data_IF_069082924831
#
_entry.id   IF_069082924831
#
_cell.length_a   1.000
_cell.length_b   1.000
_cell.length_c   1.000
_cell.angle_alpha   90.00
_cell.angle_beta   90.00
_cell.angle_gamma   90.00
#
_symmetry.space_group_name_H-M   'P 1'
#
loop_
_entity.id
_entity.type
_entity.pdbx_description
1 polymer ?
#
# COMPACT_ATOMS: atom_id res chain seq x y z
N UNK A 1 22.09 -14.81 1.15
CA UNK A 1 20.68 -14.43 0.79
C UNK A 1 19.74 -15.68 0.90
N UNK A 2 20.09 -16.75 0.62
CA UNK A 2 19.24 -18.07 0.96
C UNK A 2 19.41 -18.22 2.36
N UNK A 3 20.26 -18.31 3.29
CA UNK A 3 20.25 -18.45 4.26
C UNK A 3 19.41 -17.16 5.70
N UNK A 4 19.68 -16.12 4.53
CA UNK A 4 18.78 -15.44 6.07
C UNK A 4 17.30 -15.74 5.26
N UNK A 5 16.48 -15.50 4.24
CA UNK A 5 15.66 -15.90 3.57
C UNK A 5 14.99 -17.10 4.24
N UNK A 6 15.34 -17.99 4.50
CA UNK A 6 15.11 -19.03 5.13
C UNK A 6 14.94 -19.22 6.87
N UNK A 7 15.15 -18.05 6.97
CA UNK A 7 14.71 -17.53 8.52
C UNK A 7 14.03 -16.58 8.64
N UNK A 8 13.48 -16.05 7.45
CA UNK A 8 12.29 -14.81 7.74
C UNK A 8 10.97 -15.38 6.47
N UNK A 9 10.93 -16.33 6.19
CA UNK A 9 9.82 -17.07 5.93
C UNK A 9 8.53 -16.74 6.08
N UNK A 10 7.77 -15.94 5.18
CA UNK A 10 6.31 -15.28 4.88
C UNK A 10 5.32 -17.05 5.50
N UNK A 11 4.83 -16.76 6.69
CA UNK A 11 4.27 -18.13 6.89
C UNK A 11 2.46 -18.27 6.36
N UNK A 12 1.67 -17.11 6.12
CA UNK A 12 0.57 -16.53 6.08
C UNK A 12 0.63 -15.81 4.85
N UNK A 13 -0.07 -16.16 3.39
CA UNK A 13 -0.35 -15.02 2.39
C UNK A 13 -1.80 -15.50 2.11
N UNK A 14 -2.67 -14.06 2.13
CA UNK A 14 -4.43 -14.12 2.15
C UNK A 14 -4.55 -13.40 0.72
N UNK A 15 -5.33 -13.97 0.38
CA UNK A 15 -5.35 -13.06 -1.33
C UNK A 15 -6.60 -11.98 -0.80
N UNK A 16 -6.60 -11.14 -1.52
CA UNK A 16 -7.20 -9.61 -1.86
C UNK A 16 -7.79 -9.07 -2.96
N UNK A 17 -9.04 -9.45 -2.76
CA UNK A 17 -9.61 -9.34 -3.62
C UNK A 17 -10.17 -7.75 -3.84
N UNK A 18 -10.22 -6.73 -2.69
CA UNK A 18 -11.41 -5.63 -3.05
C UNK A 18 -10.57 -4.87 -2.26
N UNK A 19 -10.97 -3.34 -2.42
CA UNK A 19 -10.48 -1.97 -1.69
C UNK A 19 -10.74 -2.25 -0.02
N UNK A 20 -11.88 -2.90 0.45
CA UNK A 20 -12.00 -3.30 1.84
C UNK A 20 -10.84 -4.42 2.53
N UNK A 21 -10.57 -5.21 1.73
CA UNK A 21 -9.76 -6.26 2.20
C UNK A 21 -8.14 -5.49 2.53
N UNK A 22 -7.60 -5.01 0.89
CA UNK A 22 -6.93 -4.40 1.08
C UNK A 22 -6.41 -3.21 2.45
N UNK A 23 -7.78 -2.79 2.74
CA UNK A 23 -7.52 -1.26 3.74
C UNK A 23 -7.80 -2.52 5.23
N UNK A 24 -8.11 -3.13 5.54
CA UNK A 24 -8.29 -4.24 6.14
C UNK A 24 -6.47 -4.84 6.76
N UNK A 25 -6.07 -4.84 5.59
CA UNK A 25 -5.03 -5.47 5.64
C UNK A 25 -3.63 -4.60 6.02
N UNK A 26 -3.48 -3.55 5.46
CA UNK A 26 -3.20 -1.96 6.23
C UNK A 26 -3.28 -1.78 7.77
N UNK A 27 -4.30 -1.95 8.23
CA UNK A 27 -4.79 -1.26 9.36
C UNK A 27 -4.45 -2.04 10.29
N UNK A 28 -4.29 -3.54 9.71
CA UNK A 28 -4.00 -4.75 10.56
C UNK A 28 -2.55 -4.83 10.55
N UNK A 29 -1.59 -3.79 10.08
CA UNK A 29 -0.55 -4.10 9.65
C UNK A 29 0.30 -5.08 8.80
N UNK A 30 -0.08 -5.34 7.70
CA UNK A 30 0.33 -6.47 6.78
C UNK A 30 1.04 -5.30 5.63
N UNK A 31 1.84 -6.17 5.32
CA UNK A 31 2.31 -5.97 3.81
C UNK A 31 1.52 -6.58 2.87
N UNK A 32 0.84 -5.62 1.71
CA UNK A 32 0.66 -6.14 0.79
C UNK A 32 1.15 -6.27 -0.48
N UNK A 33 1.33 -7.03 -1.47
CA UNK A 33 1.87 -7.35 -2.55
C UNK A 33 0.64 -7.45 -3.96
N UNK A 34 0.65 -6.04 -4.35
CA UNK A 34 -0.32 -5.69 -5.39
C UNK A 34 0.68 -6.04 -6.65
N UNK A 35 0.02 -6.90 -7.41
CA UNK A 35 0.00 -7.17 -8.84
C UNK A 35 -0.51 -7.07 -9.60
N UNK A 36 -0.34 -6.56 -10.68
CA UNK A 36 -1.68 -6.23 -11.77
C UNK A 36 -1.31 -5.60 -13.02
N UNK A 37 -1.74 -5.41 -13.63
CA UNK A 37 -1.22 -5.29 -15.42
C UNK A 37 -1.87 -3.07 -15.28
N UNK A 38 -1.72 -2.57 -14.51
CA UNK A 38 -2.78 -1.49 -14.45
C UNK A 38 -1.39 -0.45 -14.15
N UNK A 39 -1.16 0.56 -15.45
CA UNK A 39 0.05 1.41 -15.74
C UNK A 39 -0.63 2.92 -14.83
N UNK A 40 0.19 3.90 -14.92
CA UNK A 40 0.63 4.82 -14.26
C UNK A 40 0.92 5.70 -14.65
N UNK A 41 0.44 6.96 -14.41
CA UNK A 41 1.37 8.34 -15.53
C UNK A 41 1.76 8.50 -13.64
N UNK A 42 3.34 8.37 -14.17
CA UNK A 42 4.45 8.79 -12.70
C UNK A 42 4.42 10.12 -12.04
N UNK A 43 3.77 11.20 -12.54
CA UNK A 43 3.33 12.27 -12.04
C UNK A 43 2.08 12.33 -11.07
N UNK A 44 2.72 12.81 -9.86
CA UNK A 44 1.53 12.47 -8.51
C UNK A 44 0.67 14.47 -9.02
N UNK A 45 -0.47 13.82 -8.47
CA UNK A 45 -1.44 15.46 -8.30
C UNK A 45 -1.00 15.86 -7.34
N UNK A 46 -1.83 17.41 -6.61
CA UNK A 46 -1.46 17.93 -5.55
C UNK A 46 -1.88 17.33 -3.94
N UNK A 47 -2.63 16.13 -4.48
CA UNK A 47 -3.22 15.20 -3.19
C UNK A 47 -2.30 13.86 -3.22
N UNK A 48 -1.15 13.76 -3.99
CA UNK A 48 -0.02 12.87 -4.12
C UNK A 48 -0.53 11.38 -4.95
N UNK A 49 -1.40 11.60 -5.85
CA UNK A 49 -2.26 10.44 -6.33
C UNK A 49 -1.85 10.51 -8.02
N UNK A 50 -1.48 9.26 -8.01
CA UNK A 50 -1.09 8.81 -9.93
C UNK A 50 -2.38 8.43 -10.36
N UNK A 51 -2.75 9.07 -11.74
CA UNK A 51 -3.90 8.73 -12.75
C UNK A 51 -3.55 7.52 -13.35
N UNK A 52 -4.63 6.84 -13.27
CA UNK A 52 -4.20 5.41 -14.37
C UNK A 52 -3.85 5.74 -15.49
N UNK A 53 -2.74 5.13 -16.03
CA UNK A 53 -2.68 5.22 -17.65
C UNK A 53 -1.61 4.00 -18.45
N UNK A 54 -2.30 3.91 -19.16
CA UNK A 54 -1.67 2.81 -19.96
C UNK A 54 -1.40 1.04 -19.25
N UNK A 55 -0.98 0.22 -19.72
CA UNK A 55 -0.51 -0.69 -18.82
C UNK A 55 0.49 -1.47 -18.96
N UNK A 56 1.07 -1.94 -17.71
CA UNK A 56 2.52 -2.45 -17.61
C UNK A 56 1.74 -4.18 -16.46
N UNK A 57 2.79 -5.00 -16.81
CA UNK A 57 2.79 -6.26 -15.60
C UNK A 57 3.87 -5.85 -14.42
N UNK A 58 3.30 -5.72 -13.62
CA UNK A 58 4.19 -4.97 -12.23
C UNK A 58 3.01 -5.76 -11.17
N UNK A 59 4.45 -6.49 -9.68
CA UNK A 59 3.99 -6.44 -8.59
C UNK A 59 4.48 -4.93 -7.49
N UNK A 60 3.71 -4.87 -7.01
CA UNK A 60 4.02 -3.40 -6.15
C UNK A 60 3.80 -3.78 -4.57
N UNK A 61 4.83 -3.12 -3.87
CA UNK A 61 4.29 -3.16 -2.23
C UNK A 61 3.11 -2.10 -2.08
N UNK A 62 1.87 -2.01 -1.32
CA UNK A 62 1.10 -1.57 -0.44
C UNK A 62 1.23 -1.86 0.38
N UNK A 63 1.27 -0.81 1.52
CA UNK A 63 1.27 -0.48 2.97
C UNK A 63 0.50 0.59 3.41
N UNK A 64 0.04 1.11 2.94
CA UNK A 64 -0.91 2.22 4.02
C UNK A 64 -2.32 2.42 2.96
N UNK A 65 -3.39 2.91 3.92
CA UNK A 65 -4.61 3.16 3.38
C UNK A 65 -5.46 4.32 4.02
N UNK A 66 -5.83 5.12 3.12
CA UNK A 66 -6.26 6.91 3.60
C UNK A 66 -8.06 6.52 3.09
N UNK A 67 -8.49 7.44 4.08
CA UNK A 67 -10.05 7.30 4.08
C UNK A 67 -10.26 9.24 3.63
N UNK A 68 -11.57 8.99 4.35
CA UNK A 68 -12.27 10.17 4.01
C UNK A 68 -12.72 10.66 2.14
N UNK A 69 -12.76 12.23 2.02
CA UNK A 69 -13.13 12.28 0.84
C UNK A 69 -12.59 11.68 -0.26
N UNK A 70 -11.48 11.45 -0.34
CA UNK A 70 -10.40 10.74 -1.25
C UNK A 70 -9.89 9.24 -1.21
N UNK A 71 -10.60 8.51 -0.84
CA UNK A 71 -9.98 7.16 -0.30
C UNK A 71 -9.18 6.63 -1.41
N UNK A 72 -8.13 6.08 -0.71
CA UNK A 72 -6.58 5.55 -1.41
C UNK A 72 -5.89 4.38 -1.23
N UNK A 73 -5.16 3.97 -1.43
CA UNK A 73 -3.93 2.87 -1.02
C UNK A 73 -2.59 3.56 -1.07
N UNK A 74 -1.93 3.29 -0.68
CA UNK A 74 -0.23 3.87 -0.50
C UNK A 74 0.15 2.73 -1.84
N UNK A 75 0.64 2.83 -2.43
CA UNK A 75 1.42 2.06 -3.32
C UNK A 75 2.96 2.66 -2.80
N UNK A 76 4.04 1.71 -2.87
CA UNK A 76 5.80 1.75 -3.16
C UNK A 76 6.26 1.48 -4.56
N UNK A 77 6.94 1.88 -5.24
CA UNK A 77 7.01 1.42 -6.61
C UNK A 77 8.53 1.02 -6.17
N UNK A 78 8.97 -0.18 -6.89
CA UNK A 78 10.42 -0.79 -6.89
C UNK A 78 11.43 -0.31 -8.02
N UNK A 79 10.91 0.66 -8.74
CA UNK A 79 11.62 1.62 -10.10
C UNK A 79 12.72 2.48 -9.64
N UNK A 80 13.26 2.43 -8.15
CA UNK A 80 14.02 3.32 -8.02
C UNK A 80 13.54 4.51 -6.90
N UNK A 81 14.04 5.42 -6.22
CA UNK A 81 13.98 6.63 -5.03
C UNK A 81 13.10 7.41 -6.01
N UNK A 82 13.55 7.62 -7.32
CA UNK A 82 13.24 8.97 -7.79
C UNK A 82 12.30 8.75 -9.01
N UNK A 83 11.27 7.40 -9.54
CA UNK A 83 10.52 6.60 -10.25
C UNK A 83 9.49 7.80 -10.08
N UNK A 84 8.69 8.37 -9.39
CA UNK A 84 7.82 9.56 -9.27
C UNK A 84 7.96 10.62 -9.13
N UNK A 85 7.36 11.70 -9.80
CA UNK A 85 7.54 13.28 -9.86
C UNK A 85 6.23 13.38 -8.71
N UNK A 86 6.46 15.16 -8.19
CA UNK A 86 5.42 15.41 -8.14
C UNK A 86 4.98 15.59 -6.09
N UNK A 87 4.14 16.48 -5.74
CA UNK A 87 3.66 16.29 -4.13
C UNK A 87 3.71 15.11 -3.31
N UNK A 88 4.22 15.28 -2.44
CA UNK A 88 3.36 14.16 -1.12
C UNK A 88 2.80 14.36 -0.71
N UNK A 89 1.24 14.47 -0.44
CA UNK A 89 0.12 14.72 0.15
C UNK A 89 0.19 14.24 1.76
N UNK A 90 0.77 15.04 2.82
CA UNK A 90 0.11 14.04 4.10
C UNK A 90 -1.06 14.42 4.42
N UNK A 91 -1.92 14.89 3.79
CA UNK A 91 -3.40 14.57 4.38
C UNK A 91 -3.64 15.95 4.59
N UNK A 92 -3.16 16.75 5.43
CA UNK A 92 -3.24 18.51 6.14
C UNK A 92 -2.34 19.10 6.60
N UNK A 93 -2.01 20.41 5.70
CA UNK A 93 -0.95 21.03 6.00
C UNK A 93 -0.52 21.26 7.13
N UNK A 94 -1.26 21.39 8.12
CA UNK A 94 -1.39 21.77 9.53
C UNK A 94 -1.24 21.18 10.54
N UNK A 95 -1.58 19.74 10.00
CA UNK A 95 -0.70 18.42 10.80
C UNK A 95 -0.10 17.44 9.89
N UNK A 96 0.77 17.84 10.00
CA UNK A 96 2.31 16.40 8.94
C UNK A 96 2.32 15.49 9.74
N UNK A 97 1.18 14.50 9.55
CA UNK A 97 0.95 13.52 10.23
C UNK A 97 2.19 12.42 9.51
N UNK A 98 3.05 13.10 8.73
CA UNK A 98 4.15 12.36 8.11
C UNK A 98 5.16 13.17 7.91
N UNK A 99 6.51 12.90 8.94
CA UNK A 99 7.46 13.82 8.75
C UNK A 99 8.19 14.04 7.09
N UNK A 100 8.49 15.30 6.85
CA UNK A 100 9.41 15.26 5.31
C UNK A 100 10.38 14.28 5.65
N UNK A 101 10.30 13.73 3.93
CA UNK A 101 11.29 12.52 3.90
C UNK A 101 10.65 11.35 4.64
N UNK A 102 9.45 10.84 4.98
CA UNK A 102 8.83 9.84 5.24
C UNK A 102 8.22 9.16 4.01
N UNK A 103 7.76 9.34 2.65
CA UNK A 103 7.54 8.71 2.14
C UNK A 103 8.65 9.02 1.14
N UNK A 104 9.54 7.65 -0.01
CA UNK A 104 9.97 7.73 -0.77
C UNK A 104 9.73 8.16 -1.60
N UNK A 105 10.31 9.07 -2.78
CA UNK A 105 9.86 9.50 -3.97
C UNK A 105 9.19 8.30 -5.12
N UNK A 106 9.30 7.22 -4.55
CA UNK A 106 8.40 6.03 -5.43
C UNK A 106 7.37 5.27 -5.09
N UNK A 107 7.07 6.23 -3.99
CA UNK A 107 5.46 6.41 -3.67
C UNK A 107 4.76 7.27 -3.86
N UNK A 108 3.29 6.42 -4.34
CA UNK A 108 2.17 7.26 -4.94
C UNK A 108 0.86 6.53 -4.25
N UNK A 109 -0.16 7.59 -4.10
CA UNK A 109 -1.37 6.86 -3.58
C UNK A 109 -2.20 6.63 -5.16
N UNK A 110 -3.34 5.61 -4.67
CA UNK A 110 -3.78 5.22 -6.10
C UNK A 110 -5.24 5.33 -5.16
N UNK A 111 -5.84 5.86 -6.53
CA UNK A 111 -7.80 6.07 -6.24
C UNK A 111 -8.89 5.11 -5.72
N UNK A 112 -9.32 4.63 -4.55
CA UNK A 112 -9.83 3.27 -3.92
C UNK A 112 -10.41 2.42 -5.21
N UNK A 113 -11.13 2.93 -6.02
CA UNK A 113 -11.71 2.47 -7.04
C UNK A 113 -10.98 2.13 -8.28
N UNK A 114 -9.67 2.81 -8.29
CA UNK A 114 -8.69 1.85 -9.10
C UNK A 114 -8.15 0.84 -8.39
N UNK A 115 -7.53 0.89 -7.52
CA UNK A 115 -7.37 -0.46 -6.19
C UNK A 115 -8.47 -1.36 -6.50
N UNK A 116 -9.09 -1.01 -6.41
CA UNK A 116 -10.61 -2.68 -6.09
C UNK A 116 -10.56 -3.50 -7.51
N UNK A 117 -10.20 -2.54 -8.96
CA UNK A 117 -10.60 -2.99 -10.13
C UNK A 117 -9.00 -3.60 -10.26
N UNK A 118 -7.94 -3.35 -9.63
CA UNK A 118 -6.81 -3.90 -9.95
C UNK A 118 -6.67 -5.27 -8.94
N UNK A 119 -7.37 -5.20 -8.32
CA UNK A 119 -7.22 -6.25 -6.26
C UNK A 119 -7.97 -7.51 -7.33
N UNK A 120 -9.13 -7.27 -8.28
CA UNK A 120 -9.86 -7.92 -8.53
C UNK A 120 -9.59 -8.98 -10.00
N UNK A 121 -7.99 -8.86 -10.18
CA UNK A 121 -7.13 -9.59 -11.05
C UNK A 121 -7.07 -10.83 -10.50
N UNK A 122 -7.38 -10.86 -8.89
CA UNK A 122 -6.96 -11.95 -8.16
C UNK A 122 -5.21 -12.95 -7.71
N UNK A 123 -4.78 -12.19 -8.20
CA UNK A 123 -3.10 -12.59 -7.84
C UNK A 123 -2.30 -11.26 -6.82
N UNK A 124 -3.14 -10.36 -6.09
CA UNK A 124 -2.32 -9.96 -4.97
C UNK A 124 -2.92 -10.05 -3.57
N UNK A 125 -1.85 -10.24 -2.37
CA UNK A 125 -1.87 -11.06 -1.08
C UNK A 125 -1.97 -9.97 -0.47
N UNK A 126 -2.11 -10.25 0.51
CA UNK A 126 -1.95 -9.76 2.28
C UNK A 126 -0.91 -10.40 3.01
N UNK A 127 0.38 -10.44 3.24
CA UNK A 127 1.38 -10.79 3.84
C UNK A 127 1.39 -10.83 5.37
N UNK A 128 1.30 -12.02 6.04
CA UNK A 128 0.78 -12.47 7.58
C UNK A 128 1.87 -12.78 7.85
N UNK A 129 2.32 -12.97 9.38
CA UNK A 129 3.48 -14.17 9.89
C UNK A 129 4.59 -14.57 9.55
N UNK A 130 5.90 -13.61 10.09
CA UNK A 130 7.26 -14.13 9.57
C UNK A 130 7.69 -14.70 10.82
N UNK A 131 8.95 -16.02 10.31
CA UNK A 131 9.71 -16.40 10.79
C UNK A 131 10.45 -15.54 11.56
N UNK A 132 10.71 -15.67 12.92
CA UNK A 132 11.91 -14.96 13.22
C UNK A 132 11.48 -13.27 13.97
N UNK A 133 10.04 -13.26 13.90
CA UNK A 133 9.72 -11.72 14.13
C UNK A 133 8.45 -12.46 15.16
N UNK A 134 8.13 -11.34 16.28
CA UNK A 134 8.07 -11.71 17.30
C UNK A 134 6.28 -11.69 16.83
N UNK A 135 4.91 -12.32 17.43
CA UNK A 135 3.52 -11.79 17.01
C UNK A 135 3.42 -10.16 17.49
N UNK A 136 2.54 -9.34 16.18
CA UNK A 136 2.45 -7.91 16.66
C UNK A 136 1.07 -8.04 17.65
N UNK A 137 1.24 -7.55 18.74
CA UNK A 137 0.31 -7.48 19.53
C UNK A 137 -0.15 -6.06 18.87
N UNK A 138 -1.29 -6.44 17.91
CA UNK A 138 -2.15 -5.11 18.02
C UNK A 138 -2.42 -3.81 18.46
N UNK A 139 -2.46 -2.97 18.74
CA UNK A 139 -2.89 -1.95 19.52
C UNK A 139 -5.07 -2.55 19.19
N UNK A 140 -5.26 -2.70 20.53
CA UNK A 140 -7.08 -2.60 20.07
C UNK A 140 -7.42 -1.38 19.83
N UNK A 141 -7.60 -0.90 18.70
CA UNK A 141 -8.45 -0.09 18.19
C UNK A 141 -9.77 -0.70 17.86
N UNK A 142 -10.60 -0.36 19.45
CA UNK A 142 -11.79 -0.39 19.81
C UNK A 142 -12.79 -0.25 18.47
N UNK A 143 -13.20 -1.31 17.75
CA UNK A 143 -14.29 -0.90 17.36
C UNK A 143 -15.69 -0.13 17.19
N UNK A 144 -15.60 0.69 17.79
CA UNK A 144 -16.39 1.21 19.10
C UNK A 144 -16.54 2.99 18.06
N UNK A 145 -16.68 2.89 16.94
CA UNK A 145 -16.54 4.73 16.31
C UNK A 145 -16.12 4.26 14.77
N UNK A 146 -16.13 3.60 14.11
CA UNK A 146 -15.91 3.95 12.78
C UNK A 146 -16.97 3.00 11.98
N UNK A 147 -18.08 3.21 11.87
CA UNK A 147 -19.40 3.12 11.42
C UNK A 147 -20.36 4.49 11.14
#
# INVERSE_FOLDING_TARGET
LEKFAAKTRVKSATLIESWEDYAKACIAGYPTAICSQQGFVLKRDRQGFCSPSGSWSHCMLGGGARFGSRPGGLIYNSWGANSNSGPHYSGNPDNPEFPEGYFLNSTFWVDADVLDRMLRAGDSFALSSYDGFPPRKMPDWGTEGIL
#
